data_IF_317778772336
#
_entry.id   IF_317778772336
#
_cell.length_a   1.000
_cell.length_b   1.000
_cell.length_c   1.000
_cell.angle_alpha   90.00
_cell.angle_beta   90.00
_cell.angle_gamma   90.00
#
_symmetry.space_group_name_H-M   'P 1'
#
loop_
_entity.id
_entity.type
_entity.pdbx_description
1 polymer ?
#
# COMPACT_ATOMS: atom_id res chain seq x y z
N UNK A 1 -32.99 -15.72 12.91
CA UNK A 1 -32.57 -13.98 13.12
C UNK A 1 -31.36 -14.29 13.97
N UNK A 2 -31.42 -15.09 15.57
CA UNK A 2 -30.33 -14.92 16.55
C UNK A 2 -29.14 -16.37 16.06
N UNK A 3 -29.52 -17.16 15.43
CA UNK A 3 -28.51 -18.19 14.44
C UNK A 3 -27.63 -17.33 13.77
N UNK A 4 -28.21 -16.54 12.63
CA UNK A 4 -27.52 -15.64 12.00
C UNK A 4 -26.63 -14.44 12.69
N UNK A 5 -26.75 -13.68 13.30
CA UNK A 5 -26.20 -13.34 13.98
C UNK A 5 -25.14 -14.36 14.77
N UNK A 6 -25.12 -15.33 15.20
CA UNK A 6 -24.23 -16.37 16.24
C UNK A 6 -23.43 -16.41 15.27
N UNK A 7 -23.51 -17.20 13.92
CA UNK A 7 -22.58 -17.19 12.73
C UNK A 7 -21.87 -16.47 12.37
N UNK A 8 -22.26 -14.69 12.13
CA UNK A 8 -21.74 -13.95 11.90
C UNK A 8 -20.27 -13.48 13.13
N UNK A 9 -20.80 -13.61 14.50
CA UNK A 9 -20.13 -13.13 15.38
C UNK A 9 -18.54 -14.06 15.41
N UNK A 10 -18.73 -15.35 15.23
CA UNK A 10 -18.14 -16.49 15.25
C UNK A 10 -17.34 -16.21 14.13
N UNK A 11 -17.32 -15.89 13.03
CA UNK A 11 -16.70 -15.74 11.67
C UNK A 11 -15.41 -14.27 12.01
N UNK A 12 -16.33 -12.96 12.99
CA UNK A 12 -15.29 -12.28 12.85
C UNK A 12 -14.83 -12.53 13.87
N UNK A 13 -15.00 -13.27 15.07
CA UNK A 13 -13.78 -14.01 16.06
C UNK A 13 -12.66 -14.65 15.48
N UNK A 14 -13.20 -15.55 14.78
CA UNK A 14 -12.07 -16.02 13.80
C UNK A 14 -11.11 -15.55 13.04
N UNK A 15 -11.48 -14.16 12.31
CA UNK A 15 -10.53 -13.41 12.06
C UNK A 15 -9.48 -12.40 12.83
N UNK A 16 -10.58 -12.13 13.69
CA UNK A 16 -10.07 -11.29 14.75
C UNK A 16 -8.43 -11.16 15.15
N UNK A 17 -7.61 -12.64 15.02
CA UNK A 17 -6.44 -12.68 15.81
C UNK A 17 -5.55 -12.61 14.49
N UNK A 18 -6.09 -13.02 13.37
CA UNK A 18 -5.04 -12.87 12.23
C UNK A 18 -5.19 -11.11 11.65
N UNK A 19 -6.03 -10.64 11.67
CA UNK A 19 -6.13 -9.16 11.52
C UNK A 19 -5.36 -8.28 12.26
N UNK A 20 -5.31 -8.62 13.81
CA UNK A 20 -4.39 -8.05 14.35
C UNK A 20 -2.82 -8.58 14.44
N UNK A 21 -2.77 -9.85 14.29
CA UNK A 21 -1.18 -10.10 14.12
C UNK A 21 -0.98 -9.02 13.23
N UNK A 22 -1.42 -9.28 11.72
CA UNK A 22 -1.14 -8.10 10.70
C UNK A 22 -0.88 -6.26 11.08
N UNK A 23 -2.12 -6.09 12.00
CA UNK A 23 -1.45 -4.72 12.27
C UNK A 23 -0.15 -4.46 13.40
N UNK A 24 0.12 -5.37 14.00
CA UNK A 24 0.88 -5.48 14.67
C UNK A 24 2.24 -5.48 14.05
N UNK A 25 2.43 -6.29 12.76
CA UNK A 25 3.52 -6.20 12.20
C UNK A 25 3.72 -4.92 11.16
N UNK A 26 2.45 -4.26 11.06
CA UNK A 26 2.09 -3.32 9.93
C UNK A 26 2.58 -1.88 10.77
N UNK A 27 2.37 -2.08 12.17
CA UNK A 27 3.20 -0.99 13.15
C UNK A 27 4.68 -1.12 13.43
N UNK A 28 5.59 -2.38 12.99
CA UNK A 28 6.80 -2.68 13.20
C UNK A 28 7.31 -2.25 12.30
N UNK A 29 6.49 -2.43 11.03
CA UNK A 29 6.94 -1.51 9.80
C UNK A 29 6.83 0.22 9.77
N UNK A 30 6.09 0.26 10.18
CA UNK A 30 5.99 1.90 10.39
C UNK A 30 7.18 2.34 11.22
N UNK A 31 7.67 1.46 12.33
CA UNK A 31 8.56 2.11 13.22
C UNK A 31 10.05 2.19 12.64
N UNK A 32 9.94 0.80 11.89
CA UNK A 32 11.68 0.88 10.93
C UNK A 32 11.28 1.86 9.77
N UNK A 33 10.68 2.27 8.96
CA UNK A 33 10.43 3.20 8.42
C UNK A 33 10.68 4.67 8.70
N UNK A 34 10.27 5.15 10.43
CA UNK A 34 10.61 6.33 10.78
C UNK A 34 11.87 6.26 11.42
N UNK A 35 12.40 4.99 11.55
CA UNK A 35 14.29 5.10 11.60
C UNK A 35 14.45 5.15 10.31
N UNK A 36 14.64 4.58 9.33
CA UNK A 36 15.39 4.86 8.21
C UNK A 36 14.97 6.45 7.50
N UNK A 37 13.94 6.92 8.27
CA UNK A 37 13.77 8.26 7.53
C UNK A 37 14.47 9.34 8.23
N UNK A 38 14.51 8.88 9.53
CA UNK A 38 15.24 10.02 10.54
C UNK A 38 17.02 9.60 10.14
N UNK A 39 17.42 8.37 9.86
CA UNK A 39 18.78 8.04 9.65
C UNK A 39 19.01 8.53 8.10
N UNK A 40 18.23 9.22 7.49
CA UNK A 40 18.34 10.08 6.04
C UNK A 40 18.74 8.57 4.97
N UNK A 41 17.99 7.30 5.50
CA UNK A 41 18.45 6.45 4.48
C UNK A 41 17.53 6.42 3.89
N UNK A 42 16.15 6.86 3.79
CA UNK A 42 15.19 6.64 3.03
C UNK A 42 15.14 7.76 1.70
N UNK A 43 14.48 7.45 0.68
CA UNK A 43 14.51 8.30 -0.45
C UNK A 43 14.08 10.22 -0.13
N UNK A 44 14.58 11.08 -0.76
CA UNK A 44 14.10 12.12 -0.31
C UNK A 44 12.54 12.39 -0.59
N UNK A 45 11.89 13.16 0.95
CA UNK A 45 10.74 13.14 0.85
C UNK A 45 9.58 12.08 1.18
N UNK A 46 10.54 11.03 1.71
CA UNK A 46 9.53 9.61 2.12
C UNK A 46 9.25 10.16 3.33
N UNK A 47 7.68 9.66 3.43
CA UNK A 47 6.98 9.79 4.56
C UNK A 47 6.54 8.08 5.30
N UNK A 48 7.02 8.32 6.41
CA UNK A 48 6.46 7.07 6.93
C UNK A 48 5.02 6.92 7.41
N UNK A 49 3.99 6.32 7.37
CA UNK A 49 2.52 5.97 7.44
C UNK A 49 2.29 6.17 9.04
N UNK A 50 0.89 6.65 8.94
CA UNK A 50 0.37 6.21 10.66
C UNK A 50 0.31 5.07 11.03
N UNK A 51 1.06 4.58 12.52
CA UNK A 51 0.32 3.53 12.87
C UNK A 51 -0.92 3.31 13.45
N UNK A 52 -1.28 1.96 13.06
CA UNK A 52 -2.51 1.64 13.90
C UNK A 52 -2.70 1.41 14.74
N UNK A 53 -4.20 1.98 15.72
CA UNK A 53 -4.63 1.92 17.37
C UNK A 53 -4.96 0.58 17.34
N UNK A 54 -3.98 -0.49 17.57
CA UNK A 54 -4.63 -1.96 18.29
C UNK A 54 -5.88 -1.93 18.98
N UNK A 55 -5.97 -0.80 19.92
CA UNK A 55 -7.46 -1.17 21.03
C UNK A 55 -8.60 -0.46 20.70
N UNK A 56 -8.46 0.24 19.48
CA UNK A 56 -9.99 0.56 18.83
C UNK A 56 -10.02 -0.49 17.32
N UNK A 57 -9.13 -1.11 17.27
CA UNK A 57 -8.91 -1.65 15.63
C UNK A 57 -10.53 -2.31 15.55
N UNK A 58 -11.09 -2.74 16.36
CA UNK A 58 -12.42 -3.59 16.21
C UNK A 58 -13.56 -2.69 16.94
N UNK A 59 -13.09 -1.41 16.78
CA UNK A 59 -14.50 -0.18 16.86
C UNK A 59 -15.55 0.27 16.50
N UNK A 60 -14.60 0.02 15.26
CA UNK A 60 -15.24 -0.13 13.36
C UNK A 60 -16.10 1.39 13.48
N UNK A 61 -14.85 2.59 14.25
CA UNK A 61 -15.72 3.84 13.65
C UNK A 61 -15.35 4.53 12.42
N UNK A 62 -16.48 5.38 11.69
CA UNK A 62 -16.23 5.67 10.32
C UNK A 62 -14.71 7.14 10.43
N UNK A 63 -14.71 7.29 11.56
CA UNK A 63 -14.19 8.44 12.09
C UNK A 63 -12.54 7.66 12.70
N UNK A 64 -12.13 6.35 12.40
CA UNK A 64 -10.97 6.09 12.84
C UNK A 64 -10.07 5.76 12.13
N UNK A 65 -8.62 6.26 12.89
CA UNK A 65 -7.34 6.75 12.54
C UNK A 65 -7.06 5.59 11.27
N UNK A 66 -7.54 4.09 11.10
CA UNK A 66 -7.20 3.10 10.19
C UNK A 66 -7.28 3.63 8.38
N UNK A 67 -8.60 4.48 8.29
CA UNK A 67 -8.76 4.87 7.05
C UNK A 67 -7.70 6.21 6.96
N UNK A 68 -7.17 6.25 6.64
CA UNK A 68 -5.83 7.21 5.81
C UNK A 68 -6.07 7.68 4.62
N UNK A 69 -6.55 9.34 4.57
CA UNK A 69 -6.72 9.76 3.23
C UNK A 69 -5.09 10.09 2.63
N UNK A 70 -3.82 9.46 3.54
CA UNK A 70 -2.69 9.42 2.56
C UNK A 70 -2.98 8.75 0.57
N UNK A 71 -2.42 10.49 0.43
CA UNK A 71 -2.70 10.11 -1.32
C UNK A 71 -4.12 10.33 -2.10
N UNK A 72 -4.35 10.20 -1.76
CA UNK A 72 -6.34 11.10 -2.01
C UNK A 72 -6.73 12.29 -1.47
N UNK A 73 -5.42 13.05 -1.37
CA UNK A 73 -5.36 14.63 -1.33
C UNK A 73 -5.56 15.39 -2.67
N UNK A 74 -6.57 16.05 -3.27
CA UNK A 74 -6.39 16.80 -4.34
C UNK A 74 -5.21 18.24 -4.25
N UNK A 75 -4.72 18.32 -3.39
CA UNK A 75 -3.82 19.27 -3.70
C UNK A 75 -2.63 18.71 -3.46
N UNK A 76 -2.55 17.70 -3.60
CA UNK A 76 -0.80 16.84 -4.02
C UNK A 76 -1.24 16.70 -5.86
N UNK A 77 -2.34 16.61 -6.07
CA UNK A 77 -2.72 17.08 -7.62
C UNK A 77 -3.00 17.83 -8.62
N UNK A 78 -1.05 18.56 -7.95
CA UNK A 78 -2.17 19.99 -8.69
C UNK A 78 -0.98 20.34 -9.60
N UNK A 79 -0.39 19.20 -10.24
CA UNK A 79 0.79 18.64 -11.19
C UNK A 79 -0.22 18.31 -12.44
N UNK A 80 0.30 18.60 -13.63
CA UNK A 80 0.19 17.85 -15.22
C UNK A 80 0.24 16.07 -14.99
N UNK A 81 -0.61 15.44 -15.23
CA UNK A 81 -0.22 14.23 -15.25
C UNK A 81 1.12 13.78 -15.40
N UNK A 82 1.43 12.29 -15.12
CA UNK A 82 2.62 11.95 -15.21
C UNK A 82 2.90 11.54 -16.88
N UNK A 83 4.41 11.82 -17.45
CA UNK A 83 4.10 11.61 -19.03
C UNK A 83 3.87 10.55 -19.14
N UNK A 84 4.14 9.05 -18.73
CA UNK A 84 3.84 7.94 -19.13
C UNK A 84 2.43 7.86 -18.95
N UNK A 85 1.41 8.46 -18.35
CA UNK A 85 -0.08 8.62 -18.59
C UNK A 85 -0.44 9.13 -19.55
N UNK A 86 0.04 10.14 -19.62
CA UNK A 86 -0.53 11.52 -20.71
C UNK A 86 0.05 11.36 -22.32
N UNK A 87 1.09 10.97 -22.12
CA UNK A 87 2.03 10.97 -23.14
C UNK A 87 2.06 9.86 -24.32
N UNK A 88 1.49 10.08 -25.42
CA UNK A 88 1.13 8.91 -26.21
C UNK A 88 3.39 8.28 -26.93
N UNK A 89 3.72 9.52 -26.95
CA UNK A 89 5.16 8.76 -27.36
C UNK A 89 6.01 8.14 -26.22
N UNK A 90 5.58 8.84 -25.34
CA UNK A 90 6.44 8.17 -23.89
C UNK A 90 5.87 6.76 -23.58
N UNK A 91 4.02 6.74 -23.94
CA UNK A 91 4.13 5.25 -23.91
C UNK A 91 4.27 4.36 -24.69
N UNK A 92 4.54 4.51 -25.95
CA UNK A 92 5.25 4.04 -27.07
C UNK A 92 6.46 3.51 -26.98
N UNK A 93 7.40 4.85 -26.41
CA UNK A 93 8.77 4.36 -25.80
C UNK A 93 8.98 3.34 -25.17
N UNK A 94 8.49 3.50 -23.88
CA UNK A 94 8.49 2.41 -22.79
C UNK A 94 8.37 0.97 -23.25
N UNK A 95 7.11 0.63 -24.14
CA UNK A 95 6.49 -0.37 -24.42
C UNK A 95 8.00 -1.19 -25.72
N UNK A 96 7.92 -0.26 -26.37
CA UNK A 96 9.41 -0.65 -27.33
C UNK A 96 10.82 -1.14 -26.38
N UNK A 97 11.41 -0.28 -25.62
CA UNK A 97 12.08 -1.22 -24.25
C UNK A 97 11.89 -2.01 -23.69
N UNK A 98 10.63 -2.64 -23.48
CA UNK A 98 10.30 -4.11 -22.57
C UNK A 98 9.89 -4.64 -23.79
N UNK A 99 9.73 -4.46 -24.91
CA UNK A 99 9.99 -5.16 -26.09
C UNK A 99 11.26 -5.83 -26.19
N UNK A 100 12.31 -4.82 -26.64
CA UNK A 100 13.78 -5.36 -26.85
C UNK A 100 14.34 -5.81 -25.64
N UNK A 101 14.14 -5.76 -24.56
CA UNK A 101 14.36 -6.26 -22.98
C UNK A 101 14.12 -7.89 -23.01
N UNK A 102 12.47 -8.37 -23.10
CA UNK A 102 12.04 -9.43 -23.68
C UNK A 102 12.42 -10.26 -24.16
N UNK A 103 13.00 -9.51 -26.01
CA UNK A 103 13.98 -10.31 -26.68
C UNK A 103 14.62 -10.55 -26.50
N UNK A 104 15.86 -9.56 -25.29
CA UNK A 104 17.26 -10.21 -25.03
C UNK A 104 17.39 -11.24 -24.04
N UNK A 105 16.52 -11.04 -22.91
CA UNK A 105 15.85 -12.01 -22.11
C UNK A 105 15.56 -13.58 -22.99
N UNK A 106 14.80 -13.75 -24.26
CA UNK A 106 14.70 -14.79 -25.20
C UNK A 106 15.41 -15.27 -25.33
N UNK A 107 16.50 -14.67 -25.91
CA UNK A 107 17.65 -14.64 -26.56
C UNK A 107 18.80 -15.60 -25.87
N UNK A 108 18.75 -14.76 -24.47
CA UNK A 108 19.44 -15.91 -23.01
C UNK A 108 19.18 -17.13 -23.12
N UNK A 109 17.87 -17.33 -23.18
CA UNK A 109 16.97 -18.67 -22.62
C UNK A 109 17.24 -19.66 -23.86
N UNK A 110 17.51 -19.44 -25.25
CA UNK A 110 17.94 -20.48 -26.17
C UNK A 110 19.64 -20.49 -26.24
N UNK A 111 20.50 -19.81 -25.47
CA UNK A 111 21.32 -20.04 -25.23
C UNK A 111 21.65 -21.44 -24.18
#
# INVERSE_FOLDING_TARGET
ERKIQGHTEDSVKRREPGISKLAKEYNSMCEKMHVLIGRRWAPRNAVAPEPIPLKELFRLDVDDAIWQDGGLDDTTDTGAPPEWLCNDKVRKGIKAILERDRCDEELQRLR
#
